data_IF_305205863513
#
_entry.id   IF_305205863513
#
_cell.length_a   1.000
_cell.length_b   1.000
_cell.length_c   1.000
_cell.angle_alpha   90.00
_cell.angle_beta   90.00
_cell.angle_gamma   90.00
#
_symmetry.space_group_name_H-M   'P 1'
#
loop_
_entity.id
_entity.type
_entity.pdbx_description
1 polymer ?
#
# COMPACT_ATOMS: atom_id res chain seq x y z
N UNK A 1 -5.18 -11.48 15.16
CA UNK A 1 -4.97 -11.51 14.21
C UNK A 1 -5.20 -10.37 13.43
N UNK A 2 -3.93 -9.72 12.83
CA UNK A 2 -3.98 -8.01 12.41
C UNK A 2 -3.41 -8.30 11.11
N UNK A 3 -4.03 -6.95 10.25
CA UNK A 3 -3.77 -7.02 8.61
C UNK A 3 -3.64 -5.43 8.45
N UNK A 4 -2.22 -5.15 8.29
CA UNK A 4 -1.63 -3.76 7.48
C UNK A 4 -1.96 -3.26 6.55
N UNK A 5 -2.95 -4.33 5.94
CA UNK A 5 -3.45 -3.17 4.55
C UNK A 5 -2.49 -3.48 3.22
N UNK A 6 -2.67 -2.43 2.59
CA UNK A 6 -1.64 -2.66 1.27
C UNK A 6 -0.25 -1.18 1.85
N UNK A 7 1.22 -1.90 2.18
CA UNK A 7 2.08 -1.20 2.77
C UNK A 7 3.09 -0.78 1.18
N UNK A 8 3.44 0.27 0.99
CA UNK A 8 4.52 0.53 -0.07
C UNK A 8 5.29 0.13 0.53
N UNK A 9 5.91 -1.38 0.43
CA UNK A 9 7.16 -1.85 0.82
C UNK A 9 8.08 -2.64 -0.35
N UNK A 10 9.41 -2.73 -0.41
CA UNK A 10 10.33 -3.11 -1.28
C UNK A 10 9.27 -4.41 -2.26
N UNK A 11 9.03 -5.08 -1.34
CA UNK A 11 8.37 -6.75 -1.67
C UNK A 11 7.07 -5.77 -2.25
N UNK A 12 6.39 -4.91 -1.98
CA UNK A 12 4.80 -4.61 -2.70
C UNK A 12 5.13 -4.09 -3.96
N UNK A 13 6.48 -2.90 -3.83
CA UNK A 13 6.64 -2.13 -5.52
C UNK A 13 7.39 -3.10 -6.51
N UNK A 14 7.50 -4.15 -5.86
CA UNK A 14 8.19 -4.78 -6.87
C UNK A 14 7.22 -5.81 -7.91
N UNK A 15 6.16 -5.90 -7.46
CA UNK A 15 4.43 -6.68 -8.32
C UNK A 15 4.31 -5.22 -8.91
N UNK A 16 4.58 -3.64 -9.26
CA UNK A 16 4.44 -2.94 -10.36
C UNK A 16 4.70 -3.44 -11.44
N UNK A 17 4.25 -4.28 -12.05
CA UNK A 17 4.66 -5.08 -13.17
C UNK A 17 3.69 -4.58 -14.40
N UNK A 18 2.84 -4.07 -13.67
CA UNK A 18 2.27 -3.51 -15.39
C UNK A 18 1.55 -2.49 -14.58
N UNK A 19 0.92 -1.56 -15.95
CA UNK A 19 0.11 -0.28 -15.45
C UNK A 19 -1.12 -0.42 -14.45
N UNK A 20 -1.58 -0.72 -14.60
CA UNK A 20 -2.67 -1.32 -13.37
C UNK A 20 -2.04 -1.43 -12.22
N UNK A 21 -1.47 -2.81 -12.00
CA UNK A 21 -0.82 -3.06 -10.90
C UNK A 21 -0.28 -1.78 -10.10
N UNK A 22 0.85 -0.85 -10.56
CA UNK A 22 1.16 0.05 -10.46
C UNK A 22 0.70 1.65 -9.97
N UNK A 23 -1.09 1.45 -10.51
CA UNK A 23 -1.88 2.41 -10.19
C UNK A 23 -2.36 1.77 -9.04
N UNK A 24 -2.75 0.58 -8.94
CA UNK A 24 -3.12 0.13 -7.64
C UNK A 24 -2.69 0.68 -6.41
N UNK A 25 -0.82 -0.02 -6.69
CA UNK A 25 -0.13 0.29 -5.95
C UNK A 25 -0.37 1.93 -5.38
N UNK A 26 -0.43 3.16 -6.10
CA UNK A 26 -0.33 4.38 -5.88
C UNK A 26 -1.23 4.94 -5.29
N UNK A 27 -2.25 4.10 -5.72
CA UNK A 27 -3.71 4.97 -4.96
C UNK A 27 -4.01 4.21 -3.81
N UNK A 28 -3.59 2.84 -3.51
CA UNK A 28 -4.23 2.36 -2.62
C UNK A 28 -3.48 2.14 -1.46
N UNK A 29 -2.14 1.96 -1.37
CA UNK A 29 -0.87 2.05 -0.45
C UNK A 29 -0.58 2.86 0.39
N UNK A 30 0.04 2.62 1.26
CA UNK A 30 0.73 4.06 2.59
C UNK A 30 2.16 3.76 2.92
N UNK A 31 2.61 4.89 3.45
CA UNK A 31 3.89 4.55 3.88
C UNK A 31 3.76 3.59 4.89
N UNK A 32 5.38 2.78 5.21
CA UNK A 32 4.92 2.17 5.96
C UNK A 32 5.14 2.77 7.75
N UNK A 33 5.63 3.76 7.66
CA UNK A 33 5.99 4.95 8.94
C UNK A 33 4.66 4.63 9.00
N UNK A 34 3.96 5.10 8.43
CA UNK A 34 2.14 5.60 8.69
C UNK A 34 1.63 4.93 9.20
N UNK A 35 1.36 3.33 8.10
CA UNK A 35 0.82 2.40 9.17
C UNK A 35 1.70 1.65 10.09
N UNK A 36 2.30 2.09 10.84
CA UNK A 36 3.19 1.48 11.92
C UNK A 36 2.92 2.44 12.87
N UNK A 37 2.83 3.71 12.96
CA UNK A 37 1.89 4.76 13.97
C UNK A 37 1.08 4.30 14.11
N UNK A 38 0.04 4.27 13.44
CA UNK A 38 -1.20 3.58 14.07
C UNK A 38 -1.58 2.36 14.46
N UNK A 39 -0.74 0.79 14.30
CA UNK A 39 -0.69 0.10 14.26
C UNK A 39 0.10 -0.78 16.00
N UNK A 40 1.26 0.18 15.88
CA UNK A 40 2.45 -0.14 17.08
C UNK A 40 1.52 0.58 18.21
N UNK A 41 1.00 1.18 18.68
CA UNK A 41 0.39 1.88 19.63
C UNK A 41 -0.74 0.92 20.31
N UNK A 42 -1.48 0.48 19.11
CA UNK A 42 -3.05 -0.14 19.22
C UNK A 42 -2.49 -2.01 19.83
N UNK A 43 -1.29 -2.51 19.06
CA UNK A 43 -0.59 -3.49 19.16
C UNK A 43 0.08 -3.79 20.57
N UNK A 44 0.86 -2.75 21.37
CA UNK A 44 1.43 -2.48 22.82
C UNK A 44 0.43 -2.35 23.26
N UNK A 45 -0.58 -2.47 23.73
CA UNK A 45 -2.27 -1.71 24.25
C UNK A 45 -3.05 -3.02 24.09
N UNK A 46 -3.00 -4.22 23.29
CA UNK A 46 -3.41 -4.88 23.04
C UNK A 46 -2.90 -6.61 24.20
N UNK A 47 -4.31 -6.21 25.21
CA UNK A 47 -4.02 -7.67 25.61
C UNK A 47 -4.83 -8.77 24.97
N UNK A 48 -3.94 -9.88 24.26
CA UNK A 48 -4.73 -11.37 23.94
C UNK A 48 -5.89 -11.98 23.14
N UNK A 49 -6.68 -10.34 23.25
CA UNK A 49 -8.54 -11.20 23.17
C UNK A 49 -8.79 -11.47 21.61
N UNK A 50 -8.20 -11.87 21.28
CA UNK A 50 -8.49 -12.42 19.54
C UNK A 50 -8.98 -11.09 18.60
N UNK A 51 -9.41 -10.17 18.94
CA UNK A 51 -9.94 -9.07 18.68
C UNK A 51 -8.98 -8.83 17.29
N UNK A 52 -9.75 -8.74 16.16
CA UNK A 52 -9.37 -8.21 14.44
C UNK A 52 -8.85 -7.12 14.43
N UNK A 53 -7.79 -6.29 14.19
CA UNK A 53 -7.61 -5.01 13.99
C UNK A 53 -6.93 -4.82 12.72
N UNK A 54 -8.39 -4.23 12.46
CA UNK A 54 -7.72 -3.74 10.83
C UNK A 54 -7.37 -2.52 10.46
N UNK A 55 -6.29 -2.12 10.03
CA UNK A 55 -5.67 -0.59 9.60
C UNK A 55 -6.74 -0.34 8.49
N UNK A 56 -6.83 -0.94 7.32
CA UNK A 56 -7.63 -0.82 6.20
C UNK A 56 -9.07 -0.86 6.09
N UNK A 57 -9.62 0.06 6.93
CA UNK A 57 -11.30 0.18 6.32
C UNK A 57 -11.78 0.26 5.20
N UNK A 58 -12.81 -0.53 5.04
CA UNK A 58 -13.86 -0.11 4.18
C UNK A 58 -14.03 1.53 3.51
N UNK A 59 -14.15 2.37 4.41
CA UNK A 59 -14.07 3.83 4.37
C UNK A 59 -12.80 4.18 3.86
N UNK A 60 -12.22 4.15 4.13
CA UNK A 60 -10.98 4.55 3.74
C UNK A 60 -10.35 3.83 2.51
N UNK A 61 -10.88 2.58 1.64
CA UNK A 61 -10.78 2.18 0.59
C UNK A 61 -11.35 3.17 -0.29
N UNK A 62 -12.76 3.47 -0.23
CA UNK A 62 -13.68 4.23 -0.69
C UNK A 62 -13.40 5.65 -0.85
N UNK A 63 -12.18 6.47 0.50
CA UNK A 63 -11.56 7.92 0.12
C UNK A 63 -10.91 7.24 -0.65
N UNK A 64 -10.22 6.63 -0.69
CA UNK A 64 -8.63 6.23 -1.49
C UNK A 64 -8.92 6.57 -3.29
N UNK A 65 -10.22 5.94 -3.63
CA UNK A 65 -10.65 5.58 -4.62
C UNK A 65 -10.69 7.27 -5.10
N UNK A 66 -11.71 8.19 -4.53
CA UNK A 66 -12.29 9.11 -4.48
C UNK A 66 -11.35 10.06 -5.01
N UNK A 67 -9.89 10.20 -4.43
CA UNK A 67 -8.60 10.49 -4.34
C UNK A 67 -8.11 10.22 -5.31
N UNK A 68 -8.41 9.39 -5.96
CA UNK A 68 -7.30 8.56 -6.89
C UNK A 68 -6.51 8.93 -7.67
N UNK A 69 -7.53 10.10 -8.50
CA UNK A 69 -6.91 11.30 -9.50
C UNK A 69 -5.66 12.19 -9.05
N UNK A 70 -5.69 12.39 -8.03
CA UNK A 70 -3.98 13.44 -7.37
C UNK A 70 -3.40 12.40 -6.56
N UNK A 71 -3.29 10.81 -6.39
CA UNK A 71 -2.34 10.29 -6.15
C UNK A 71 -1.51 9.34 -7.15
N UNK A 72 -1.41 9.27 -8.55
CA UNK A 72 -1.08 8.96 -9.35
C UNK A 72 0.25 9.24 -9.27
N UNK A 73 1.21 8.36 -9.98
CA UNK A 73 3.22 7.97 -9.94
C UNK A 73 3.54 8.89 -8.77
N UNK A 74 3.32 8.02 -7.62
CA UNK A 74 3.29 8.71 -6.17
C UNK A 74 4.63 7.76 -5.72
N UNK A 75 4.82 6.44 -5.67
CA UNK A 75 4.98 5.69 -5.20
C UNK A 75 6.31 4.60 -6.56
N UNK A 76 5.09 4.57 -7.38
CA UNK A 76 5.70 4.04 -8.81
C UNK A 76 5.77 4.77 -9.89
N UNK A 77 6.09 4.69 -11.22
CA UNK A 77 5.45 5.57 -12.34
C UNK A 77 4.99 4.41 -13.15
N UNK A 78 3.83 5.02 -13.33
CA UNK A 78 2.65 4.06 -14.47
C UNK A 78 2.83 3.80 -15.74
N UNK A 79 3.89 4.38 -16.00
CA UNK A 79 4.46 4.59 -18.16
C UNK A 79 4.96 3.47 -17.91
N UNK A 80 4.28 2.34 -19.13
CA UNK A 80 4.76 1.50 -19.45
C UNK A 80 6.52 1.05 -20.09
N UNK A 81 7.31 2.55 -20.36
CA UNK A 81 7.88 2.32 -20.85
C UNK A 81 9.13 2.27 -19.31
N UNK A 82 9.23 2.73 -18.15
CA UNK A 82 9.25 3.15 -17.49
C UNK A 82 9.83 1.62 -16.11
N UNK A 83 7.90 0.80 -16.42
CA UNK A 83 8.25 -0.65 -16.01
C UNK A 83 8.89 -1.52 -16.98
N UNK A 84 8.87 -1.36 -18.11
CA UNK A 84 9.85 -2.32 -18.64
C UNK A 84 11.26 -2.10 -18.09
N UNK A 85 11.76 -0.97 -18.27
CA UNK A 85 13.02 -0.70 -17.57
C UNK A 85 13.49 -1.39 -16.27
N UNK A 86 12.10 -1.40 -15.42
CA UNK A 86 12.27 -1.92 -14.34
C UNK A 86 12.33 -3.37 -14.32
N UNK A 87 12.15 -4.15 -15.09
CA UNK A 87 11.90 -5.81 -15.07
C UNK A 87 13.18 -5.73 -15.80
N UNK A 88 13.67 -5.30 -16.37
CA UNK A 88 15.22 -5.18 -17.26
C UNK A 88 16.36 -4.99 -15.99
N UNK A 89 16.20 -4.54 -14.82
CA UNK A 89 16.82 -4.45 -13.44
C UNK A 89 16.80 -5.21 -12.27
N UNK A 90 15.17 -5.66 -12.44
CA UNK A 90 15.14 -6.97 -11.74
C UNK A 90 15.63 -8.42 -11.67
N UNK A 91 15.92 -8.85 -12.83
CA UNK A 91 16.65 -9.84 -13.58
C UNK A 91 18.37 -10.08 -13.02
#
# INVERSE_FOLDING_TARGET
MMSPGMVATPLLLRLADNPRSARFINVLADPPDDAAAWLVPRLRGARGNGTYVRFFTPAELVRRLCTARGRRNRFVPEDPESIAKRREHAE
#
